data_IF_742331303156
#
_entry.id   IF_742331303156
#
_cell.length_a   1.000
_cell.length_b   1.000
_cell.length_c   1.000
_cell.angle_alpha   90.00
_cell.angle_beta   90.00
_cell.angle_gamma   90.00
#
_symmetry.space_group_name_H-M   'P 1'
#
loop_
_entity.id
_entity.type
_entity.pdbx_description
1 polymer ?
#
# COMPACT_ATOMS: atom_id res chain seq x y z
N UNK A 1 -5.13 30.18 -2.96
CA UNK A 1 -3.86 29.40 -3.89
C UNK A 1 -5.18 27.95 -4.11
N UNK A 2 -5.65 28.02 -5.77
CA UNK A 2 -6.61 26.95 -5.75
C UNK A 2 -5.64 25.76 -5.88
N UNK A 3 -6.70 24.77 -4.87
CA UNK A 3 -6.01 23.15 -4.73
C UNK A 3 -5.83 22.80 -6.10
N UNK A 4 -5.10 22.77 -6.80
CA UNK A 4 -4.75 21.76 -8.15
C UNK A 4 -5.24 20.15 -7.49
N UNK A 5 -6.56 19.78 -8.30
CA UNK A 5 -6.96 18.66 -7.81
C UNK A 5 -6.13 17.50 -8.61
N UNK A 6 -5.98 16.29 -8.11
CA UNK A 6 -4.91 15.67 -8.62
C UNK A 6 -5.70 15.35 -10.13
N UNK A 7 -4.60 15.00 -11.34
CA UNK A 7 -4.91 14.80 -12.59
C UNK A 7 -4.43 13.59 -12.91
N UNK A 8 -3.63 12.69 -12.24
CA UNK A 8 -3.63 11.44 -13.17
C UNK A 8 -1.60 11.63 -13.24
N UNK A 9 -0.91 10.87 -12.77
CA UNK A 9 0.56 10.15 -12.73
C UNK A 9 0.38 10.25 -14.45
N UNK A 10 1.78 10.05 -14.82
CA UNK A 10 2.10 10.54 -15.87
C UNK A 10 3.45 9.44 -16.65
N UNK A 11 3.56 9.26 -17.65
CA UNK A 11 4.44 8.43 -18.22
C UNK A 11 6.18 8.77 -17.67
N UNK A 12 6.36 10.19 -17.47
CA UNK A 12 7.36 11.17 -16.71
C UNK A 12 7.76 10.39 -15.19
N UNK A 13 6.49 10.24 -14.70
CA UNK A 13 6.91 9.04 -13.02
C UNK A 13 7.47 8.17 -13.23
N UNK A 14 6.76 6.95 -14.43
CA UNK A 14 7.75 6.20 -14.33
C UNK A 14 8.85 5.77 -15.10
N UNK A 15 9.26 6.73 -15.79
CA UNK A 15 10.60 7.58 -16.22
C UNK A 15 11.91 7.61 -15.86
N UNK A 16 11.08 8.56 -14.45
CA UNK A 16 11.81 8.84 -13.63
C UNK A 16 12.64 7.51 -12.70
N UNK A 17 11.06 6.51 -12.21
CA UNK A 17 11.95 5.43 -11.65
C UNK A 17 12.98 4.61 -12.44
N UNK A 18 12.44 4.98 -13.67
CA UNK A 18 13.82 3.58 -14.58
C UNK A 18 15.20 4.61 -14.31
N UNK A 19 14.97 5.84 -14.75
CA UNK A 19 16.17 6.84 -14.61
C UNK A 19 17.36 6.45 -13.39
N UNK A 20 16.32 6.50 -12.43
CA UNK A 20 16.98 6.21 -10.79
C UNK A 20 17.15 4.30 -10.67
N UNK A 21 16.96 3.77 -11.39
CA UNK A 21 17.16 2.20 -11.48
C UNK A 21 18.47 2.01 -11.80
N UNK A 22 18.54 3.05 -13.22
CA UNK A 22 19.70 2.82 -14.03
C UNK A 22 20.81 3.64 -13.02
N UNK A 23 20.66 4.79 -12.84
CA UNK A 23 21.86 4.86 -12.08
C UNK A 23 21.56 5.52 -10.73
N UNK A 24 21.51 4.87 -9.57
CA UNK A 24 21.02 4.99 -8.14
C UNK A 24 22.05 5.50 -7.31
N UNK A 25 22.57 6.93 -7.37
CA UNK A 25 23.71 7.40 -6.76
C UNK A 25 22.96 8.60 -5.97
N UNK A 26 23.34 9.12 -5.09
CA UNK A 26 23.10 10.40 -4.18
C UNK A 26 23.37 11.58 -5.40
N UNK A 27 24.35 11.70 -6.41
CA UNK A 27 24.20 12.81 -7.56
C UNK A 27 23.84 12.83 -8.62
N UNK A 28 23.11 11.43 -8.99
CA UNK A 28 22.26 11.45 -10.42
C UNK A 28 21.16 12.25 -9.36
N UNK A 29 20.44 11.28 -8.19
CA UNK A 29 19.27 11.41 -7.55
C UNK A 29 19.39 13.31 -7.41
N UNK A 30 20.57 13.98 -6.96
CA UNK A 30 20.12 15.30 -7.08
C UNK A 30 19.88 16.12 -8.27
N UNK A 31 20.60 15.57 -9.31
CA UNK A 31 20.51 16.24 -10.53
C UNK A 31 19.53 16.06 -10.88
N UNK A 32 18.15 14.69 -11.06
CA UNK A 32 16.69 14.72 -10.54
C UNK A 32 15.82 15.24 -9.60
N UNK A 33 16.56 16.08 -8.55
CA UNK A 33 15.44 16.50 -7.25
C UNK A 33 14.27 17.16 -8.12
N UNK A 34 14.26 17.98 -8.99
CA UNK A 34 13.36 19.15 -9.28
C UNK A 34 12.38 18.22 -10.10
N UNK A 35 12.75 17.36 -11.04
CA UNK A 35 11.66 16.31 -11.62
C UNK A 35 10.98 15.26 -10.68
N UNK A 36 11.40 14.44 -9.52
CA UNK A 36 11.25 13.70 -8.35
C UNK A 36 10.15 14.90 -7.76
N UNK A 37 10.20 16.22 -7.56
CA UNK A 37 9.39 16.76 -6.26
C UNK A 37 7.97 17.07 -7.86
N UNK A 38 7.89 17.23 -9.26
CA UNK A 38 7.25 17.33 -9.79
C UNK A 38 6.52 16.37 -10.64
N UNK A 39 7.16 15.01 -10.96
CA UNK A 39 6.08 14.36 -11.80
C UNK A 39 6.13 13.01 -10.42
N UNK A 40 6.42 13.17 -9.50
CA UNK A 40 5.72 12.13 -8.59
C UNK A 40 6.12 12.54 -6.93
N UNK A 41 6.37 13.17 -6.85
CA UNK A 41 6.16 13.51 -5.07
C UNK A 41 4.56 15.01 -5.37
N UNK A 42 4.37 15.71 -5.78
CA UNK A 42 3.26 16.07 -5.95
C UNK A 42 2.05 15.46 -7.02
N UNK A 43 2.09 15.16 -7.63
CA UNK A 43 1.36 13.63 -8.01
C UNK A 43 0.46 12.74 -6.50
N UNK A 44 1.43 12.39 -5.91
CA UNK A 44 1.57 11.74 -4.63
C UNK A 44 1.11 12.81 -3.43
N UNK A 45 1.14 13.69 -3.21
CA UNK A 45 0.69 14.74 -2.48
C UNK A 45 -1.00 14.90 -2.90
N UNK A 46 -1.71 14.81 -4.14
CA UNK A 46 -2.71 15.34 -4.62
C UNK A 46 -3.36 13.84 -4.34
N UNK A 47 -2.90 12.88 -4.82
CA UNK A 47 -3.85 11.68 -4.50
C UNK A 47 -4.08 11.58 -3.20
N UNK A 48 -3.76 11.62 -2.49
CA UNK A 48 -3.20 11.42 -1.02
C UNK A 48 -4.21 12.15 -0.02
N UNK A 49 -4.58 13.91 -0.89
CA UNK A 49 -5.65 15.10 -0.32
C UNK A 49 -6.71 14.61 -1.29
N UNK A 50 -7.05 13.83 -2.06
CA UNK A 50 -7.81 13.31 -3.44
C UNK A 50 -9.00 12.44 -1.97
N UNK A 51 -8.27 11.19 -1.65
CA UNK A 51 -8.77 10.36 -1.20
C UNK A 51 -8.85 10.31 0.31
N UNK A 52 -8.58 11.42 0.68
CA UNK A 52 -8.22 11.60 2.23
C UNK A 52 -9.66 11.79 3.22
N UNK A 53 -10.55 12.29 2.05
CA UNK A 53 -11.88 12.49 2.68
C UNK A 53 -13.23 11.33 2.86
N UNK A 54 -12.63 10.74 1.69
CA UNK A 54 -13.58 9.04 2.03
C UNK A 54 -12.96 8.41 2.89
N UNK A 55 -11.44 8.46 2.90
CA UNK A 55 -10.83 7.56 3.84
C UNK A 55 -11.74 7.91 5.47
N UNK A 56 -11.42 8.93 5.84
CA UNK A 56 -11.63 9.84 7.05
C UNK A 56 -13.54 9.33 7.34
N UNK A 57 -14.13 8.83 6.32
CA UNK A 57 -15.33 8.44 6.89
C UNK A 57 -15.43 7.32 6.67
N UNK A 58 -14.69 6.03 6.40
CA UNK A 58 -14.63 5.12 6.68
C UNK A 58 -13.75 4.93 8.24
N UNK A 59 -12.89 5.57 8.36
CA UNK A 59 -12.29 5.64 10.14
C UNK A 59 -11.34 6.95 10.25
N UNK A 60 -12.16 7.60 10.88
CA UNK A 60 -11.31 8.77 11.84
C UNK A 60 -10.07 8.65 12.16
N UNK A 61 -9.84 7.60 12.22
CA UNK A 61 -8.49 7.61 13.18
C UNK A 61 -7.54 7.30 12.27
N UNK A 62 -7.45 7.18 10.96
CA UNK A 62 -6.38 7.78 10.20
C UNK A 62 -5.55 8.63 10.03
N UNK A 63 -4.19 8.30 9.94
CA UNK A 63 -3.21 9.31 9.85
C UNK A 63 -3.26 9.80 8.06
N UNK A 64 -3.87 10.56 7.68
CA UNK A 64 -4.47 11.44 6.60
C UNK A 64 -3.48 12.44 6.00
N UNK A 65 -1.97 13.06 6.67
CA UNK A 65 -1.21 14.05 6.74
C UNK A 65 -0.58 13.80 5.49
N UNK A 66 -0.53 14.45 4.31
CA UNK A 66 0.34 14.05 3.02
C UNK A 66 1.56 14.39 3.09
N UNK A 67 2.34 13.79 4.38
CA UNK A 67 4.09 14.22 4.50
C UNK A 67 4.62 12.82 4.05
N UNK A 68 6.11 13.30 3.96
CA UNK A 68 6.97 12.10 3.73
C UNK A 68 7.79 11.48 4.75
N UNK A 69 7.72 10.26 4.84
CA UNK A 69 7.83 9.53 5.95
C UNK A 69 6.71 9.05 6.73
N UNK A 70 5.88 10.00 6.47
CA UNK A 70 4.39 9.45 6.93
C UNK A 70 3.79 8.58 6.09
N UNK A 71 2.52 9.45 5.54
CA UNK A 71 1.38 8.79 4.31
C UNK A 71 2.04 8.39 3.73
N UNK A 72 3.19 9.59 2.71
CA UNK A 72 3.83 9.20 1.49
C UNK A 72 5.35 8.52 2.16
N UNK A 73 5.87 7.68 1.41
CA UNK A 73 6.98 6.81 1.42
C UNK A 73 8.08 7.65 1.47
N UNK A 74 9.26 7.41 1.79
CA UNK A 74 10.62 8.31 1.38
C UNK A 74 11.13 7.60 0.41
N UNK A 75 11.56 8.20 -0.55
CA UNK A 75 12.41 7.54 -1.77
C UNK A 75 13.62 7.48 -1.31
N UNK A 76 14.34 7.52 -0.11
CA UNK A 76 15.56 6.94 0.38
C UNK A 76 15.34 6.23 1.22
N UNK A 77 15.92 5.04 1.23
CA UNK A 77 16.20 3.24 1.44
C UNK A 77 16.84 3.54 2.93
N UNK A 78 16.47 2.84 3.58
CA UNK A 78 17.18 2.60 4.87
C UNK A 78 18.17 1.34 4.35
N UNK A 79 19.30 1.64 4.15
CA UNK A 79 20.37 0.24 3.65
C UNK A 79 21.31 -0.53 4.51
N UNK A 80 21.24 -0.09 6.08
CA UNK A 80 22.10 0.08 7.19
C UNK A 80 22.05 -2.27 7.14
N UNK A 81 20.63 -2.78 7.17
CA UNK A 81 20.76 -3.79 7.50
C UNK A 81 20.64 -4.86 5.66
N UNK A 82 20.25 -4.09 4.79
CA UNK A 82 20.11 -4.33 3.85
C UNK A 82 21.63 -5.11 2.81
N UNK A 83 21.17 -6.18 1.88
CA UNK A 83 22.61 -5.96 0.94
C UNK A 83 22.53 -5.40 0.10
N UNK A 84 21.49 -5.08 -0.56
CA UNK A 84 21.34 -4.42 -1.79
C UNK A 84 21.54 -2.90 -0.55
N UNK A 85 22.30 -2.31 -1.13
CA UNK A 85 23.21 -0.64 -0.91
C UNK A 85 22.51 0.36 -1.65
N UNK A 86 21.95 0.19 -3.19
CA UNK A 86 21.38 1.13 -3.59
C UNK A 86 20.63 2.32 -2.92
N UNK A 87 20.80 3.74 -2.52
CA UNK A 87 20.24 4.37 -1.80
C UNK A 87 18.93 4.62 -2.18
N UNK A 88 18.59 4.52 -3.03
CA UNK A 88 16.91 5.52 -3.29
C UNK A 88 16.17 4.01 -3.90
N UNK A 89 14.70 4.10 -4.07
CA UNK A 89 14.01 3.12 -4.41
C UNK A 89 13.52 3.62 -5.66
N UNK A 90 13.09 2.45 -6.33
CA UNK A 90 12.42 2.46 -7.68
C UNK A 90 10.69 2.54 -7.85
N UNK A 91 10.33 2.68 -6.86
CA UNK A 91 9.08 2.70 -6.57
C UNK A 91 8.55 3.68 -5.23
N UNK A 92 7.35 3.99 -5.07
CA UNK A 92 6.72 4.58 -4.08
C UNK A 92 5.29 4.52 -3.71
N UNK A 93 4.96 4.59 -2.39
CA UNK A 93 3.65 4.56 -1.84
C UNK A 93 3.04 5.12 -0.89
N UNK A 94 1.33 4.98 -0.90
CA UNK A 94 0.96 5.89 0.01
C UNK A 94 0.47 4.94 0.98
N UNK A 95 0.60 5.01 2.31
CA UNK A 95 -0.28 4.10 3.52
C UNK A 95 -0.79 5.06 4.57
N UNK A 96 -2.19 5.21 4.83
CA UNK A 96 -3.08 5.59 5.55
C UNK A 96 -3.31 4.18 7.03
N UNK A 97 -2.45 5.00 8.04
CA UNK A 97 -2.26 3.99 8.97
C UNK A 97 -3.31 4.44 10.48
N UNK A 98 -3.84 3.38 10.91
CA UNK A 98 -4.68 3.91 12.33
C UNK A 98 -3.43 4.41 13.36
N UNK A 99 -3.82 5.62 14.11
CA UNK A 99 -3.06 6.15 15.24
C UNK A 99 -3.12 4.75 16.43
N UNK A 100 -4.01 4.30 16.37
CA UNK A 100 -4.63 2.79 17.45
C UNK A 100 -3.33 2.29 17.41
N UNK A 101 -2.84 2.16 18.53
CA UNK A 101 -1.39 1.07 18.39
C UNK A 101 -1.81 -0.80 18.41
N UNK A 102 -3.30 -0.83 18.40
CA UNK A 102 -4.00 -2.10 18.99
C UNK A 102 -4.65 -2.59 17.39
N UNK A 103 -4.34 -2.11 16.54
CA UNK A 103 -5.03 -2.37 15.36
C UNK A 103 -4.13 -1.30 14.10
N UNK A 104 -3.31 -2.41 13.50
CA UNK A 104 -2.52 -1.97 12.44
C UNK A 104 -2.83 -2.51 11.02
N UNK A 105 -4.31 -1.98 10.90
CA UNK A 105 -4.67 -1.49 9.62
C UNK A 105 -4.43 -0.37 8.59
N UNK A 106 -3.94 -0.66 7.56
CA UNK A 106 -3.40 0.45 6.29
C UNK A 106 -3.73 -0.11 5.58
N UNK A 107 -4.68 1.59 4.98
CA UNK A 107 -5.02 1.21 3.49
C UNK A 107 -4.08 2.07 2.62
N UNK A 108 -3.12 1.16 1.20
CA UNK A 108 -2.45 1.86 0.92
C UNK A 108 -2.29 1.59 -0.85
N UNK A 109 -1.72 2.38 -1.39
CA UNK A 109 -1.54 2.79 -3.06
C UNK A 109 -0.34 2.16 -2.76
N UNK A 110 0.55 1.31 -3.95
CA UNK A 110 1.85 1.04 -4.92
C UNK A 110 2.23 1.65 -5.99
N UNK A 111 2.67 2.58 -5.81
CA UNK A 111 3.32 3.19 -7.55
C UNK A 111 4.83 2.75 -7.51
N UNK A 112 4.42 1.32 -8.05
CA UNK A 112 5.51 0.66 -9.03
C UNK A 112 5.14 0.73 -10.79
N UNK A 113 6.48 0.57 -11.30
CA UNK A 113 6.76 0.81 -12.50
C UNK A 113 6.34 -0.80 -13.09
N UNK A 114 6.47 -1.62 -12.38
CA UNK A 114 6.16 -3.19 -12.54
C UNK A 114 4.60 -3.27 -12.51
N UNK A 115 4.15 -2.54 -12.18
CA UNK A 115 2.38 -2.65 -11.71
C UNK A 115 2.12 -1.63 -10.78
N UNK A 116 1.11 -0.72 -10.73
CA UNK A 116 0.22 -0.28 -9.42
C UNK A 116 -0.99 -1.09 -9.15
N UNK A 117 -1.00 -1.30 -8.02
CA UNK A 117 -2.11 -1.90 -6.53
C UNK A 117 -2.53 -0.77 -5.64
N UNK A 118 -3.61 -1.00 -5.51
CA UNK A 118 -4.36 -0.48 -4.01
C UNK A 118 -4.77 -1.79 -3.28
N UNK A 119 -4.86 -1.41 -2.21
CA UNK A 119 -5.50 -2.37 -1.13
C UNK A 119 -5.32 -1.79 0.43
N UNK A 120 -5.89 -3.14 1.30
CA UNK A 120 -5.84 -3.04 2.81
C UNK A 120 -5.40 -4.13 3.33
N UNK A 121 -4.93 -4.00 4.47
CA UNK A 121 -4.62 -4.83 5.07
C UNK A 121 -3.28 -4.64 6.06
N UNK A 122 -2.17 -5.37 6.24
CA UNK A 122 -1.48 -5.68 7.51
C UNK A 122 -0.30 -5.68 6.31
N UNK A 123 1.51 -5.06 6.72
CA UNK A 123 2.49 -5.40 5.92
C UNK A 123 3.30 -6.12 7.18
N UNK A 124 3.42 -5.95 8.68
CA UNK A 124 3.55 -6.49 9.39
C UNK A 124 2.80 -6.76 10.82
N UNK A 125 2.86 -7.92 11.33
CA UNK A 125 2.12 -7.95 12.15
C UNK A 125 3.29 -8.82 13.36
N UNK A 126 2.87 -8.58 14.57
CA UNK A 126 3.44 -9.61 15.26
C UNK A 126 2.95 -10.77 15.60
N UNK A 127 3.44 -11.93 16.12
CA UNK A 127 2.63 -13.24 16.10
C UNK A 127 1.65 -13.23 17.14
N UNK A 128 1.57 -12.82 18.23
CA UNK A 128 0.67 -12.22 18.92
C UNK A 128 -0.78 -11.56 18.24
N UNK A 129 -0.28 -10.24 17.50
CA UNK A 129 -1.90 -9.73 16.78
C UNK A 129 -1.94 -10.57 16.01
N UNK A 130 -1.73 -11.69 15.36
CA UNK A 130 -1.96 -12.56 13.90
C UNK A 130 -2.80 -13.49 14.93
N UNK A 131 -2.05 -14.10 16.43
CA UNK A 131 -2.93 -14.84 17.22
C UNK A 131 -4.17 -14.37 17.18
N UNK A 132 -4.51 -13.28 17.66
CA UNK A 132 -6.26 -12.33 18.32
C UNK A 132 -6.75 -12.78 16.75
N UNK A 133 -6.41 -12.02 15.68
CA UNK A 133 -7.01 -12.05 14.54
C UNK A 133 -7.43 -13.34 14.00
N UNK A 134 -6.74 -14.47 14.03
CA UNK A 134 -7.14 -15.80 14.18
C UNK A 134 -8.01 -16.24 15.08
N UNK A 135 -8.33 -16.47 16.62
CA UNK A 135 -8.97 -16.34 16.84
C UNK A 135 -10.60 -16.11 16.86
N UNK A 136 -10.50 -14.40 16.57
CA UNK A 136 -11.59 -13.57 15.76
C UNK A 136 -12.08 -14.19 14.73
N UNK A 137 -11.45 -15.07 13.75
CA UNK A 137 -11.87 -15.55 12.39
C UNK A 137 -12.81 -16.56 12.66
N UNK A 138 -11.71 -17.49 13.54
CA UNK A 138 -12.44 -19.06 13.68
C UNK A 138 -13.92 -18.86 15.13
N UNK A 139 -14.02 -17.90 15.46
CA UNK A 139 -15.13 -17.21 16.40
C UNK A 139 -16.10 -17.07 15.44
N UNK A 140 -15.85 -16.08 14.43
CA UNK A 140 -16.69 -15.44 13.44
C UNK A 140 -16.50 -16.17 11.63
N UNK A 141 -16.72 -17.34 11.84
CA UNK A 141 -16.58 -18.05 10.64
C UNK A 141 -17.25 -17.33 9.23
N UNK A 142 -18.71 -17.21 9.45
CA UNK A 142 -19.42 -16.66 8.44
C UNK A 142 -19.20 -15.65 8.14
N UNK A 143 -18.88 -14.82 9.12
CA UNK A 143 -19.07 -13.51 8.47
C UNK A 143 -17.39 -13.02 7.95
N UNK A 144 -16.27 -13.94 8.37
CA UNK A 144 -14.90 -13.62 7.61
C UNK A 144 -15.53 -14.11 6.37
N UNK A 145 -15.68 -15.47 6.05
CA UNK A 145 -15.99 -15.88 5.10
C UNK A 145 -16.73 -15.03 3.76
N UNK A 146 -17.72 -14.54 4.43
CA UNK A 146 -18.57 -12.92 3.67
C UNK A 146 -17.67 -11.88 3.41
N UNK A 147 -16.74 -11.96 4.41
CA UNK A 147 -15.89 -10.58 4.14
C UNK A 147 -14.79 -10.96 2.98
N UNK A 148 -14.68 -12.18 3.29
CA UNK A 148 -13.44 -12.75 2.06
C UNK A 148 -14.28 -12.70 0.91
N UNK A 149 -15.44 -12.93 0.90
CA UNK A 149 -16.05 -13.42 -0.74
C UNK A 149 -16.49 -12.39 -1.82
N UNK A 150 -16.72 -10.62 -0.60
CA UNK A 150 -17.18 -9.95 -0.68
C UNK A 150 -15.85 -9.12 -1.30
N UNK A 151 -14.65 -8.79 -1.07
CA UNK A 151 -13.34 -8.41 -1.48
C UNK A 151 -13.39 -9.46 -3.06
N UNK A 152 -13.59 -11.13 -2.58
CA UNK A 152 -13.27 -11.07 -4.30
C UNK A 152 -14.05 -10.59 -5.41
N UNK A 153 -15.29 -10.47 -4.55
CA UNK A 153 -16.24 -9.99 -6.04
C UNK A 153 -15.80 -8.62 -6.38
N UNK A 154 -15.22 -7.80 -5.06
CA UNK A 154 -14.49 -6.73 -5.51
C UNK A 154 -13.04 -6.62 -6.87
N UNK A 155 -13.23 -7.86 -7.11
CA UNK A 155 -11.25 -7.93 -7.36
C UNK A 155 -10.17 -7.78 -6.99
N UNK A 156 -10.48 -8.34 -5.73
CA UNK A 156 -9.13 -8.06 -4.38
C UNK A 156 -8.69 -9.87 -4.54
N UNK A 157 -7.85 -9.59 -4.16
CA UNK A 157 -6.87 -10.71 -3.92
C UNK A 157 -6.55 -10.79 -2.60
N UNK A 158 -6.56 -11.88 -2.02
CA UNK A 158 -6.14 -12.18 -0.40
C UNK A 158 -4.03 -12.44 -1.18
N UNK A 159 -3.45 -11.73 0.22
CA UNK A 159 -2.15 -11.72 -0.15
C UNK A 159 -1.48 -12.07 1.18
N UNK A 160 -0.47 -11.89 1.01
CA UNK A 160 0.56 -12.08 2.28
C UNK A 160 1.59 -13.78 2.30
N UNK A 161 2.62 -13.86 3.08
CA UNK A 161 3.29 -15.03 3.05
C UNK A 161 2.41 -16.07 3.94
N UNK A 162 2.45 -17.24 3.33
CA UNK A 162 2.64 -18.15 4.67
C UNK A 162 3.22 -19.06 5.37
N UNK A 163 2.27 -19.77 6.59
CA UNK A 163 3.43 -20.72 7.19
C UNK A 163 3.58 -21.95 6.11
N UNK A 164 5.23 -22.88 6.45
CA UNK A 164 4.81 -24.02 5.75
C UNK A 164 3.69 -25.11 6.53
N UNK A 165 3.55 -24.33 8.06
CA UNK A 165 2.57 -25.37 8.75
C UNK A 165 1.25 -24.27 9.71
N UNK A 166 0.35 -24.20 9.27
CA UNK A 166 -0.28 -23.14 9.57
C UNK A 166 -0.84 -23.58 11.23
N UNK A 167 -0.73 -22.35 12.22
CA UNK A 167 -0.68 -22.79 13.32
C UNK A 167 -1.88 -22.79 14.19
N UNK A 168 -3.44 -22.47 13.00
CA UNK A 168 -4.41 -22.72 13.34
C UNK A 168 -5.13 -23.17 11.76
N UNK A 169 -6.37 -24.85 12.13
CA UNK A 169 -6.73 -25.39 11.22
C UNK A 169 -8.06 -24.98 10.91
N UNK A 170 -8.82 -24.94 9.84
CA UNK A 170 -10.48 -25.08 9.44
C UNK A 170 -10.29 -25.70 8.31
N UNK A 171 -11.70 -26.14 8.57
CA UNK A 171 -12.41 -27.26 7.81
C UNK A 171 -13.09 -26.52 5.93
N UNK A 172 -12.72 -25.43 6.63
CA UNK A 172 -13.51 -24.13 4.78
C UNK A 172 -12.15 -24.04 4.80
N UNK A 173 -12.00 -24.26 2.93
CA UNK A 173 -10.67 -23.77 2.49
C UNK A 173 -10.30 -21.98 2.23
N UNK A 174 -11.22 -21.60 2.17
CA UNK A 174 -11.10 -20.26 2.55
C UNK A 174 -10.81 -19.65 3.54
N UNK A 175 -11.30 -19.79 5.01
CA UNK A 175 -10.48 -19.33 6.04
C UNK A 175 -9.17 -19.80 5.91
N UNK A 176 -9.09 -21.72 5.78
CA UNK A 176 -7.75 -21.92 5.93
C UNK A 176 -6.52 -21.06 5.05
N UNK A 177 -6.54 -20.55 4.01
CA UNK A 177 -6.39 -20.03 3.47
C UNK A 177 -5.83 -18.58 4.17
N UNK A 178 -6.74 -17.99 4.48
CA UNK A 178 -6.58 -16.66 5.64
C UNK A 178 -6.00 -17.41 6.57
N UNK A 179 -5.89 -18.11 7.72
CA UNK A 179 -5.44 -18.62 8.54
C UNK A 179 -3.96 -19.12 8.53
N UNK A 180 -3.40 -19.51 7.27
CA UNK A 180 -2.40 -19.99 6.98
C UNK A 180 -1.50 -18.50 7.17
N UNK A 181 -1.60 -17.51 7.06
CA UNK A 181 -1.07 -16.41 6.23
C UNK A 181 -0.10 -15.89 7.75
N UNK A 182 1.32 -15.26 8.01
CA UNK A 182 1.84 -14.84 8.78
C UNK A 182 1.29 -12.97 9.12
N UNK A 183 1.00 -12.96 7.84
CA UNK A 183 -0.15 -11.91 7.86
C UNK A 183 -0.37 -11.67 6.41
N UNK A 184 -1.46 -10.70 6.61
CA UNK A 184 -2.81 -10.87 5.08
C UNK A 184 -2.95 -9.25 5.00
N UNK A 185 -2.87 -8.67 3.38
CA UNK A 185 -3.68 -7.94 3.15
C UNK A 185 -4.84 -8.45 1.71
N UNK A 186 -5.67 -7.28 1.51
CA UNK A 186 -6.20 -7.42 0.06
C UNK A 186 -5.70 -6.59 -0.88
N UNK A 187 -5.23 -6.77 -2.08
CA UNK A 187 -5.34 -5.95 -3.26
C UNK A 187 -5.61 -6.40 -4.53
N UNK A 188 -5.58 -4.96 -4.93
CA UNK A 188 -6.35 -5.16 -6.39
C UNK A 188 -5.24 -4.70 -7.44
N UNK A 189 -5.29 -4.99 -8.44
CA UNK A 189 -4.16 -4.06 -9.41
C UNK A 189 -5.06 -3.28 -10.38
N UNK A 190 -4.45 -1.92 -10.53
CA UNK A 190 -5.03 -1.16 -11.39
C UNK A 190 -4.44 -0.72 -12.77
N UNK A 191 -5.12 -0.78 -13.92
CA UNK A 191 -4.74 -0.32 -14.91
C UNK A 191 -4.02 0.81 -15.46
N UNK A 192 -3.02 0.69 -15.97
CA UNK A 192 -2.07 1.96 -16.32
C UNK A 192 -2.93 3.63 -16.98
N UNK A 193 -4.45 3.01 -17.47
CA UNK A 193 -5.44 4.14 -18.02
C UNK A 193 -5.49 4.38 -16.88
N UNK A 194 -5.82 3.77 -16.01
CA UNK A 194 -6.78 4.81 -14.50
C UNK A 194 -5.44 5.43 -13.79
N UNK A 195 -4.39 4.86 -13.62
CA UNK A 195 -2.96 5.34 -13.21
C UNK A 195 -3.43 6.73 -13.60
N UNK A 196 -3.24 6.94 -15.23
CA UNK A 196 -2.84 8.44 -15.67
C UNK A 196 -4.11 9.44 -15.50
N UNK A 197 -5.89 8.91 -15.29
CA UNK A 197 -6.78 9.08 -14.91
C UNK A 197 -6.70 10.02 -13.86
N UNK A 198 -7.73 11.20 -13.76
CA UNK A 198 -7.67 12.18 -12.34
C UNK A 198 -9.03 11.16 -11.83
N UNK A 199 -9.62 10.26 -12.57
CA UNK A 199 -10.75 9.13 -11.50
C UNK A 199 -10.01 8.24 -10.59
N UNK A 200 -8.55 8.18 -10.99
CA UNK A 200 -7.87 7.06 -9.70
C UNK A 200 -8.12 7.72 -8.25
N UNK A 201 -8.64 8.51 -8.32
CA UNK A 201 -8.82 8.77 -6.60
C UNK A 201 -10.39 8.57 -5.95
N UNK A 202 -11.22 8.31 -7.32
CA UNK A 202 -12.32 7.34 -6.50
C UNK A 202 -12.36 6.23 -7.01
N UNK A 203 -11.77 5.24 -7.69
CA UNK A 203 -11.76 3.73 -7.53
C UNK A 203 -11.43 2.91 -6.13
#
# INVERSE_FOLDING_TARGET
>A
MEQVGFSGFTQQTFEFFMKIGFDNTPQHFEALRSEFNEVVLAPLKQLSLGVSPTLAKIDGRLDLRPVMGGTISRIRRDTRFSKNKAPYRTKMWLKFITKDPGMRLAFYFDLDPAGCVFGLGTSHSTPQEMTEKRRYFLAHPHQTRQMIDQYAALGFVLGGPCYKRPPQTSEDPVLMELLARKYFYFEKPVSMETVYASSLVDT
#
